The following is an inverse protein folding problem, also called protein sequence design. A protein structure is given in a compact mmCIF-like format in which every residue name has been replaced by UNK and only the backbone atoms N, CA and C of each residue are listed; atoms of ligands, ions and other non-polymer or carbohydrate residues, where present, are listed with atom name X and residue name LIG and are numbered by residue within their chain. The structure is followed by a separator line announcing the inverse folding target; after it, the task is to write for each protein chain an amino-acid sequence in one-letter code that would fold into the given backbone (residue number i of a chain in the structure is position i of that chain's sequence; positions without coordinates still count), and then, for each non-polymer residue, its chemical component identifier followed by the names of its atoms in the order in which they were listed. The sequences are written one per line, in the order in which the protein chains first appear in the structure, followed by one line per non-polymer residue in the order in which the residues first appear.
data_IF_659567461255
#
_entry.id   IF_659567461255
#
_cell.length_a   1.000
_cell.length_b   1.000
_cell.length_c   1.000
_cell.angle_alpha   90.00
_cell.angle_beta   90.00
_cell.angle_gamma   90.00
#
_symmetry.space_group_name_H-M   'P 1'
#
loop_
_entity.id
_entity.type
_entity.pdbx_description
1 polymer ?
#
# COMPACT_ATOMS: atom_id res chain seq x y z
N UNK A 1 -46.34 15.73 0.75
CA UNK A 1 -45.44 14.87 0.16
C UNK A 1 -43.89 15.24 0.86
N UNK A 2 -43.88 14.17 1.91
CA UNK A 2 -41.87 14.74 2.32
C UNK A 2 -41.12 14.26 1.05
N UNK A 3 -40.31 14.78 1.16
CA UNK A 3 -39.19 14.57 0.02
C UNK A 3 -38.37 13.90 1.23
N UNK A 4 -38.47 12.92 1.37
CA UNK A 4 -36.95 12.11 1.70
C UNK A 4 -35.90 12.17 1.47
N UNK A 5 -34.86 13.18 1.95
CA UNK A 5 -33.54 13.63 1.60
C UNK A 5 -33.21 11.67 1.59
N UNK A 6 -33.14 11.44 0.17
CA UNK A 6 -31.77 10.18 0.25
C UNK A 6 -30.40 10.82 0.75
N UNK A 7 -30.53 9.86 2.06
CA UNK A 7 -28.57 9.92 2.67
C UNK A 7 -27.65 9.66 1.75
N UNK A 8 -27.14 10.10 0.72
CA UNK A 8 -26.27 9.60 0.06
C UNK A 8 -24.76 9.63 0.61
N UNK A 9 -24.39 9.44 2.40
CA UNK A 9 -23.62 9.40 2.72
C UNK A 9 -22.44 8.61 2.25
N UNK A 10 -21.17 9.54 1.15
CA UNK A 10 -19.77 8.65 0.89
C UNK A 10 -19.82 7.90 2.80
N UNK A 11 -19.72 6.28 3.01
CA UNK A 11 -18.82 6.04 3.90
C UNK A 11 -17.66 5.99 3.67
N UNK A 12 -16.59 6.32 4.34
CA UNK A 12 -15.12 6.33 4.25
C UNK A 12 -14.38 4.93 4.74
N UNK A 13 -14.25 3.66 4.07
CA UNK A 13 -13.60 2.70 4.46
C UNK A 13 -13.10 2.76 5.70
N UNK A 14 -13.13 1.77 6.36
CA UNK A 14 -12.67 1.89 7.96
C UNK A 14 -11.19 1.13 7.26
N UNK A 15 -10.06 2.03 7.54
CA UNK A 15 -8.75 1.78 7.41
C UNK A 15 -8.12 0.80 7.68
N UNK A 16 -8.63 0.93 9.25
CA UNK A 16 -8.35 -0.53 10.43
C UNK A 16 -9.02 -1.81 10.11
N UNK A 17 -9.68 -1.46 9.62
CA UNK A 17 -10.01 -2.75 9.00
C UNK A 17 -9.35 -3.71 7.65
N UNK A 18 -8.77 -2.58 6.96
CA UNK A 18 -7.75 -2.68 5.83
C UNK A 18 -6.42 -3.54 6.23
N UNK A 19 -5.73 -2.81 7.52
CA UNK A 19 -4.48 -2.98 8.17
C UNK A 19 -4.76 -4.06 8.96
N UNK A 20 -5.81 -4.32 9.59
CA UNK A 20 -5.91 -5.65 10.35
C UNK A 20 -6.44 -7.09 9.57
N UNK A 21 -7.28 -6.91 8.49
CA UNK A 21 -8.05 -8.05 7.51
C UNK A 21 -6.66 -9.02 7.36
N UNK A 22 -7.22 -10.08 8.11
CA UNK A 22 -6.58 -11.67 8.26
C UNK A 22 -5.88 -11.84 7.08
N UNK A 23 -4.30 -12.18 7.49
CA UNK A 23 -3.82 -13.14 7.13
C UNK A 23 -3.24 -12.94 5.46
N UNK A 24 -3.07 -11.67 4.40
CA UNK A 24 -2.34 -10.99 3.72
C UNK A 24 -1.53 -9.68 3.95
N UNK A 25 -2.49 -8.80 5.06
CA UNK A 25 -1.29 -7.53 5.29
C UNK A 25 -0.77 -6.99 6.20
N UNK A 26 -0.45 -8.68 7.31
CA UNK A 26 0.75 -8.27 8.43
C UNK A 26 2.28 -8.64 7.34
N UNK A 27 2.02 -8.92 6.38
CA UNK A 27 3.74 -9.00 5.62
C UNK A 27 4.00 -7.83 4.51
N UNK A 28 4.52 -6.99 5.04
CA UNK A 28 5.14 -5.68 4.49
C UNK A 28 4.90 -4.89 5.10
N UNK A 29 3.35 -4.19 6.17
CA UNK A 29 3.84 -3.18 7.30
C UNK A 29 5.21 -3.42 8.07
N UNK A 30 5.73 -2.45 7.91
CA UNK A 30 6.62 -1.78 9.24
C UNK A 30 6.92 -1.91 10.30
N UNK A 31 7.34 -2.05 11.30
CA UNK A 31 7.08 -2.35 12.79
C UNK A 31 6.67 -1.04 13.10
N UNK A 32 7.32 -0.28 12.88
CA UNK A 32 6.99 1.35 13.11
C UNK A 32 5.37 1.40 12.78
N UNK A 33 4.86 1.29 11.88
CA UNK A 33 3.43 1.45 11.50
C UNK A 33 2.61 0.19 12.41
N UNK A 34 3.45 -0.85 12.90
CA UNK A 34 2.32 -1.90 13.69
C UNK A 34 2.40 -1.35 14.92
N UNK A 35 3.32 -0.64 15.44
CA UNK A 35 3.77 -0.15 16.70
C UNK A 35 2.51 1.32 17.14
N UNK A 36 2.42 2.09 15.92
CA UNK A 36 1.37 3.02 16.03
C UNK A 36 0.08 2.07 15.97
N UNK A 37 -0.31 1.56 15.36
CA UNK A 37 -1.51 0.82 15.17
C UNK A 37 -2.01 0.25 16.39
N UNK A 38 -1.46 -0.42 17.13
CA UNK A 38 -1.18 -1.18 18.17
C UNK A 38 -1.30 -0.37 19.72
N UNK A 39 -0.95 0.79 19.72
CA UNK A 39 -1.47 2.06 20.38
C UNK A 39 -2.33 2.85 19.93
N UNK A 40 -3.44 2.30 19.17
CA UNK A 40 -4.81 3.35 18.65
C UNK A 40 -4.40 4.09 17.79
N UNK A 41 -3.19 4.30 17.28
CA UNK A 41 -2.88 5.63 16.42
C UNK A 41 -2.84 5.30 14.96
N UNK A 42 -3.99 5.50 14.33
CA UNK A 42 -4.38 5.14 13.11
C UNK A 42 -3.46 6.25 12.02
N UNK A 43 -2.64 6.64 11.94
CA UNK A 43 -2.00 7.41 10.96
C UNK A 43 -0.71 7.39 10.35
N UNK A 44 -0.58 7.36 8.87
CA UNK A 44 0.76 7.52 8.60
C UNK A 44 2.14 8.23 9.77
N UNK A 45 3.27 7.59 9.30
CA UNK A 45 4.57 8.20 10.25
C UNK A 45 4.75 9.53 9.50
N UNK A 46 5.00 10.59 10.54
CA UNK A 46 5.30 12.03 9.98
C UNK A 46 6.68 12.12 9.84
N UNK A 47 6.67 13.14 8.63
CA UNK A 47 8.39 13.71 7.87
C UNK A 47 9.42 13.48 9.08
N UNK A 48 9.07 13.85 9.93
CA UNK A 48 10.12 13.67 11.31
C UNK A 48 10.86 11.79 11.51
N UNK A 49 9.57 11.08 11.87
CA UNK A 49 9.64 10.31 11.98
C UNK A 49 10.52 9.22 10.63
N UNK A 50 9.84 9.61 9.41
CA UNK A 50 10.50 8.91 7.92
C UNK A 50 12.40 9.71 8.22
N UNK A 51 12.67 10.81 8.77
CA UNK A 51 13.49 11.02 8.44
C UNK A 51 14.76 10.43 9.79
N UNK A 52 14.07 10.06 10.87
CA UNK A 52 14.68 9.25 11.32
C UNK A 52 14.71 7.93 11.02
N UNK A 53 13.78 7.34 10.23
CA UNK A 53 14.55 6.41 9.49
C UNK A 53 15.40 6.26 8.39
N UNK A 54 15.38 6.89 7.77
CA UNK A 54 16.48 7.39 6.26
C UNK A 54 17.80 7.52 6.99
N UNK A 55 17.97 8.35 8.02
CA UNK A 55 19.29 8.48 8.80
C UNK A 55 20.00 7.48 8.87
N UNK A 56 18.96 6.34 9.59
CA UNK A 56 19.21 5.36 9.85
C UNK A 56 19.67 4.41 9.04
N UNK A 57 18.74 3.97 7.64
CA UNK A 57 19.14 3.36 6.40
C UNK A 57 20.29 3.91 5.79
N UNK A 58 20.54 5.34 5.62
CA UNK A 58 21.62 5.49 5.16
C UNK A 58 23.16 5.27 5.37
N UNK A 59 23.28 5.37 7.18
CA UNK A 59 24.44 4.60 7.66
C UNK A 59 24.42 3.69 7.29
N UNK A 60 23.36 2.36 7.48
CA UNK A 60 23.33 1.10 7.23
C UNK A 60 24.11 0.69 5.48
N UNK A 61 23.22 1.86 4.89
CA UNK A 61 23.93 1.61 3.42
C UNK A 61 25.13 1.61 3.04
N UNK A 62 25.97 2.65 3.75
CA UNK A 62 26.89 3.28 3.55
C UNK A 62 27.88 1.94 4.42
N UNK A 63 27.80 1.11 4.73
CA UNK A 63 28.25 0.04 5.72
C UNK A 63 28.46 -0.68 4.28
N UNK A 64 27.25 -1.06 4.16
CA UNK A 64 26.75 -2.04 2.86
C UNK A 64 28.20 -2.10 1.34
N UNK A 65 28.30 -0.62 1.71
CA UNK A 65 28.98 -0.64 0.56
C UNK A 65 30.17 -0.58 0.40
N UNK A 66 30.95 0.11 1.94
CA UNK A 66 31.73 -0.20 2.13
C UNK A 66 32.46 -1.76 1.93
N UNK A 67 31.76 -2.34 2.67
CA UNK A 67 31.66 -4.20 2.56
C UNK A 67 31.79 -4.68 1.23
N UNK A 68 31.09 -4.07 0.45
CA UNK A 68 31.34 -4.76 -0.87
C UNK A 68 32.54 -4.44 -1.64
N UNK A 69 33.42 -3.16 -1.20
CA UNK A 69 34.90 -2.85 -1.59
C UNK A 69 34.70 -1.69 -2.63
N UNK A 70 33.52 -0.71 -2.53
CA UNK A 70 33.15 -0.22 -2.95
C UNK A 70 33.99 1.92 -2.22
N UNK A 71 34.34 2.08 -2.72
CA UNK A 71 34.96 3.65 -2.08
C UNK A 71 33.92 4.56 -2.51
N UNK A 72 32.84 4.54 -1.99
CA UNK A 72 31.39 5.41 -2.24
C UNK A 72 31.82 6.84 -1.17
N UNK A 73 32.61 6.87 -0.52
CA UNK A 73 32.76 8.50 0.41
C UNK A 73 34.15 9.12 -0.32
N UNK A 74 34.54 8.81 -1.45
CA UNK A 74 35.63 9.44 -2.23
C UNK A 74 35.21 9.59 -3.76
N UNK A 75 33.85 8.79 -4.44
CA UNK A 75 33.74 9.27 -5.47
C UNK A 75 32.58 10.21 -5.35
N UNK A 76 32.87 11.21 -6.19
CA UNK A 76 32.04 12.23 -6.30
C UNK A 76 30.22 12.19 -7.00
N UNK A 77 30.21 10.95 -7.82
CA UNK A 77 28.97 10.17 -8.06
C UNK A 77 28.35 9.12 -7.32
N UNK A 78 29.14 8.86 -6.31
CA UNK A 78 28.71 7.75 -5.29
C UNK A 78 28.15 8.43 -4.01
N UNK A 79 29.16 9.26 -3.63
CA UNK A 79 29.20 10.24 -2.15
C UNK A 79 27.96 9.94 -1.63
N UNK A 80 26.41 10.94 -2.69
CA UNK A 80 25.23 10.80 -2.10
C UNK A 80 24.21 9.32 -2.12
N UNK A 81 24.71 8.42 -2.70
CA UNK A 81 24.10 6.87 -2.68
C UNK A 81 23.75 6.41 -1.44
N UNK A 82 24.30 6.39 -0.23
CA UNK A 82 23.40 5.95 1.06
C UNK A 82 22.42 6.74 1.34
N UNK A 83 22.40 7.83 1.23
CA UNK A 83 21.21 9.15 1.64
C UNK A 83 20.06 8.97 0.13
N UNK A 84 20.22 8.92 -0.90
CA UNK A 84 19.53 8.63 -1.81
C UNK A 84 19.08 7.47 -2.14
N UNK A 85 19.28 6.37 -1.54
CA UNK A 85 18.93 5.19 -1.74
C UNK A 85 17.96 4.65 -0.22
N UNK A 86 18.48 4.85 0.73
CA UNK A 86 17.34 5.63 2.31
C UNK A 86 16.10 6.38 1.86
N UNK A 87 16.22 7.31 1.02
CA UNK A 87 15.03 8.33 1.05
C UNK A 87 14.12 7.31 -0.21
N UNK A 88 14.56 7.02 -1.43
CA UNK A 88 14.16 6.30 -2.15
C UNK A 88 12.98 5.14 -1.55
N UNK A 89 13.65 4.02 -0.71
CA UNK A 89 13.18 2.98 -0.04
C UNK A 89 11.55 4.05 0.42
N UNK A 90 12.55 4.54 1.43
CA UNK A 90 11.14 5.16 2.70
C UNK A 90 10.05 5.77 2.08
N UNK A 91 10.57 6.67 0.71
CA UNK A 91 9.44 7.88 0.34
C UNK A 91 8.64 7.47 -1.06
N UNK A 92 9.16 6.24 -1.84
CA UNK A 92 8.63 5.88 -2.81
C UNK A 92 8.52 4.54 -2.98
N UNK A 93 9.75 3.25 -3.03
CA UNK A 93 9.67 2.33 -3.29
C UNK A 93 8.77 1.14 -1.83
N UNK A 94 9.18 1.52 -0.76
CA UNK A 94 8.20 1.18 0.12
C UNK A 94 7.64 1.77 1.12
N UNK A 95 6.88 2.97 0.34
CA UNK A 95 6.22 3.84 1.20
C UNK A 95 4.76 3.37 1.88
N UNK A 96 4.36 2.62 1.10
CA UNK A 96 2.84 1.66 1.38
C UNK A 96 3.41 0.76 3.09
N UNK A 97 4.70 0.30 3.55
CA UNK A 97 4.98 0.26 4.68
C UNK A 97 4.99 1.33 5.93
N UNK A 98 5.18 2.84 5.24
CA UNK A 98 5.15 3.45 6.51
C UNK A 98 4.17 4.92 6.21
N UNK A 99 2.94 4.35 5.38
CA UNK A 99 1.50 5.50 4.90
C UNK A 99 0.51 4.59 4.97
N UNK A 100 -0.68 5.19 5.94
CA UNK A 100 -1.91 4.57 5.60
C UNK A 100 -2.72 4.62 4.03
N UNK A 101 -2.76 3.91 3.33
CA UNK A 101 -3.71 3.98 2.23
C UNK A 101 -4.73 5.45 2.63
N UNK A 102 -4.23 6.43 1.19
CA UNK A 102 -5.34 7.35 1.48
C UNK A 102 -6.69 6.96 0.90
N UNK A 103 -8.07 7.79 2.00
CA UNK A 103 -9.20 7.68 2.38
C UNK A 103 -10.16 6.86 0.56
N UNK A 104 -10.02 5.31 1.00
CA UNK A 104 -10.81 4.83 -0.25
C UNK A 104 -12.86 4.73 0.04
N UNK A 105 -13.14 5.19 -1.11
CA UNK A 105 -14.62 5.60 -0.91
C UNK A 105 -15.53 4.45 -1.69
N UNK A 106 -16.40 3.58 -1.21
CA UNK A 106 -16.88 2.83 -1.69
C UNK A 106 -18.61 3.29 -1.77
N UNK A 107 -19.29 2.81 -2.85
CA UNK A 107 -21.01 3.56 -2.71
C UNK A 107 -22.15 2.09 -2.23
N UNK A 108 -23.15 2.12 -1.92
CA UNK A 108 -23.71 1.08 -1.81
C UNK A 108 -24.01 0.38 -3.48
N UNK A 109 -24.40 -0.98 -3.56
CA UNK A 109 -24.05 -1.49 -5.08
C UNK A 109 -25.56 -1.31 -5.74
N UNK A 110 -26.67 -0.58 -4.71
CA UNK A 110 -28.14 -0.06 -5.33
C UNK A 110 -28.75 -1.58 -5.82
N UNK A 111 -28.45 -2.65 -5.68
CA UNK A 111 -29.38 -4.18 -6.43
C UNK A 111 -27.88 -4.14 -7.56
N UNK A 112 -26.71 -3.41 -8.31
CA UNK A 112 -26.07 -4.18 -9.01
C UNK A 112 -25.43 -5.25 -8.37
N UNK A 113 -25.90 -6.52 -9.74
CA UNK A 113 -25.26 -7.88 -9.27
C UNK A 113 -24.06 -7.73 -9.99
N UNK A 114 -23.99 -7.63 -10.85
CA UNK A 114 -22.77 -7.83 -12.28
C UNK A 114 -21.05 -7.70 -11.62
N UNK A 115 -20.35 -8.01 -12.93
CA UNK A 115 -18.89 -8.05 -12.76
C UNK A 115 -18.95 -6.77 -12.74
N UNK A 116 -17.64 -6.17 -12.17
CA UNK A 116 -17.09 -5.12 -11.93
C UNK A 116 -16.02 -5.04 -12.16
N UNK A 117 -15.12 -5.12 -13.74
CA UNK A 117 -14.02 -5.30 -14.12
C UNK A 117 -12.96 -4.12 -14.15
N UNK A 118 -12.27 -4.38 -13.65
CA UNK A 118 -10.87 -2.63 -14.40
C UNK A 118 -9.67 -3.66 -14.55
N UNK A 119 -9.07 -3.30 -15.80
CA UNK A 119 -7.86 -3.95 -16.62
C UNK A 119 -7.12 -2.89 -16.69
N UNK A 120 -5.62 -3.74 -16.87
CA UNK A 120 -4.42 -2.59 -17.28
C UNK A 120 -3.75 -2.25 -16.46
N UNK A 121 -4.12 -2.12 -14.66
CA UNK A 121 -4.01 -1.23 -13.75
C UNK A 121 -2.46 -1.23 -13.53
N UNK A 122 -1.24 -0.22 -14.44
CA UNK A 122 -0.26 -0.48 -14.17
C UNK A 122 0.62 -0.99 -12.31
N UNK A 123 1.35 -1.88 -12.37
CA UNK A 123 1.91 -2.14 -11.10
C UNK A 123 3.64 -1.92 -10.71
N UNK A 124 4.14 -1.04 -10.27
CA UNK A 124 5.22 -1.00 -9.53
C UNK A 124 5.46 -1.49 -8.81
N UNK A 125 6.51 -2.77 -8.31
CA UNK A 125 6.49 -3.06 -7.18
C UNK A 125 8.30 -3.65 -7.10
N UNK A 126 8.61 -4.09 -5.38
CA UNK A 126 10.29 -4.89 -5.53
C UNK A 126 10.01 -6.06 -4.87
N UNK A 127 10.56 -6.51 -5.75
CA UNK A 127 10.63 -8.19 -5.06
C UNK A 127 11.31 -8.13 -3.54
N UNK A 128 10.76 -9.00 -2.78
CA UNK A 128 10.88 -9.07 -1.40
C UNK A 128 12.60 -10.18 -1.44
N UNK A 129 12.53 -10.61 -1.91
CA UNK A 129 14.49 -11.64 -2.01
C UNK A 129 15.19 -10.97 -2.51
N UNK A 130 15.09 -10.10 -3.73
CA UNK A 130 16.72 -9.53 -4.12
C UNK A 130 16.60 -8.21 -4.45
N UNK A 131 15.08 -7.43 -4.23
CA UNK A 131 15.09 -6.03 -4.24
C UNK A 131 15.52 -5.55 -5.72
N UNK A 132 14.46 -6.82 -6.84
CA UNK A 132 15.12 -6.44 -8.11
C UNK A 132 13.24 -5.87 -8.67
N UNK A 133 13.43 -4.71 -9.01
CA UNK A 133 12.13 -4.44 -9.39
C UNK A 133 11.25 -5.23 -10.19
N UNK A 134 9.54 -4.96 -10.07
CA UNK A 134 8.73 -6.02 -10.44
C UNK A 134 7.57 -4.97 -11.26
N UNK A 135 7.82 -5.00 -12.61
CA UNK A 135 6.73 -4.23 -13.61
C UNK A 135 5.88 -5.06 -14.10
N UNK A 136 4.51 -4.64 -14.09
CA UNK A 136 3.40 -5.06 -14.49
C UNK A 136 2.07 -4.96 -14.43
N UNK A 137 1.05 -5.44 -14.67
CA UNK A 137 -0.51 -5.44 -14.64
C UNK A 137 -1.11 -5.98 -13.65
N UNK A 138 -2.17 -5.30 -12.94
CA UNK A 138 -3.00 -6.03 -12.37
C UNK A 138 -4.62 -5.78 -13.03
N UNK A 139 -5.29 -6.77 -13.00
CA UNK A 139 -6.61 -6.57 -13.70
C UNK A 139 -7.43 -7.27 -12.41
N UNK A 140 -8.67 -6.78 -11.92
CA UNK A 140 -9.36 -6.58 -10.57
C UNK A 140 -10.90 -7.22 -11.45
N UNK A 141 -11.35 -8.07 -10.99
CA UNK A 141 -12.85 -8.47 -11.43
C UNK A 141 -13.59 -8.74 -9.85
N UNK A 142 -14.51 -8.02 -9.29
CA UNK A 142 -15.48 -8.47 -8.59
C UNK A 142 -16.95 -8.73 -8.81
N UNK A 143 -18.19 -9.33 -7.87
CA UNK A 143 -19.17 -9.58 -7.60
C UNK A 143 -19.27 -8.26 -6.83
N UNK A 144 -20.28 -7.08 -6.41
CA UNK A 144 -20.33 -6.86 -4.90
C UNK A 144 -21.54 -8.05 -4.80
N UNK A 145 -21.90 -7.79 -3.09
CA UNK A 145 -22.84 -8.91 -2.39
C UNK A 145 -23.93 -8.73 -2.31
N UNK A 146 -24.97 -8.63 -2.17
CA UNK A 146 -26.46 -8.27 -2.15
C UNK A 146 -26.62 -7.00 -1.49
N UNK A 147 -26.03 -6.89 -0.19
CA UNK A 147 -26.06 -5.36 0.24
C UNK A 147 -24.73 -4.28 0.11
N UNK A 148 -23.56 -5.78 -0.78
CA UNK A 148 -22.50 -4.95 -0.96
C UNK A 148 -22.07 -3.60 -1.52
N UNK A 149 -21.10 -2.95 -1.97
CA UNK A 149 -20.25 -2.12 -2.22
C UNK A 149 -19.57 -1.75 -3.45
N UNK A 150 -19.99 -0.51 -4.03
CA UNK A 150 -19.27 -0.49 -5.56
C UNK A 150 -17.99 0.45 -5.03
N UNK A 151 -17.07 -0.37 -5.17
CA UNK A 151 -15.43 0.70 -5.39
C UNK A 151 -15.33 1.20 -6.65
N UNK A 152 -14.99 2.97 -6.37
CA UNK A 152 -14.55 3.57 -7.54
C UNK A 152 -13.51 3.17 -8.06
N UNK A 153 -13.37 2.81 -9.31
CA UNK A 153 -12.16 2.96 -10.18
C UNK A 153 -10.82 3.14 -9.90
N UNK A 154 -10.95 4.81 -9.61
CA UNK A 154 -10.02 5.46 -9.32
C UNK A 154 -9.30 4.80 -8.03
N UNK A 155 -10.11 4.27 -7.15
CA UNK A 155 -9.69 3.80 -5.56
C UNK A 155 -8.84 2.28 -6.02
N UNK A 156 -9.59 1.05 -6.76
CA UNK A 156 -9.12 0.13 -7.05
C UNK A 156 -7.63 0.32 -7.49
N UNK A 157 -7.13 1.47 -8.24
CA UNK A 157 -5.81 1.60 -8.78
C UNK A 157 -4.88 2.50 -7.46
N UNK A 158 -5.35 2.87 -6.46
CA UNK A 158 -4.40 3.39 -5.11
C UNK A 158 -4.43 2.15 -4.43
N UNK A 159 -5.21 1.07 -4.30
CA UNK A 159 -5.32 -0.26 -3.46
C UNK A 159 -4.06 -0.90 -4.24
N UNK A 160 -3.75 -1.14 -5.17
CA UNK A 160 -2.94 -1.55 -6.19
C UNK A 160 -1.62 -1.18 -6.16
N UNK A 161 -1.50 0.65 -6.15
CA UNK A 161 -0.61 1.05 -5.62
C UNK A 161 0.21 1.09 -4.45
N UNK A 162 -0.65 1.27 -3.63
CA UNK A 162 -0.37 0.89 -1.70
C UNK A 162 0.30 -0.34 -2.06
N UNK A 163 -0.46 -1.43 -2.08
CA UNK A 163 0.44 -2.91 -1.72
C UNK A 163 1.52 -2.81 -2.68
N UNK A 164 1.50 -2.46 -3.84
CA UNK A 164 2.83 -2.79 -5.01
C UNK A 164 4.16 -1.85 -4.28
N UNK A 165 4.08 -0.97 -3.01
CA UNK A 165 4.73 0.15 -2.79
C UNK A 165 5.13 -0.47 -1.24
N UNK A 166 4.84 -2.21 -1.17
CA UNK A 166 5.49 -2.64 0.08
C UNK A 166 6.79 -3.38 0.31
N UNK A 167 7.00 -4.22 -0.89
CA UNK A 167 8.04 -5.28 -1.34
C UNK A 167 7.36 -6.27 -0.80
N UNK A 168 7.05 -7.35 -1.82
CA UNK A 168 6.67 -8.49 -1.57
C UNK A 168 7.05 -9.21 -3.00
N UNK A 169 6.23 -10.52 -2.55
CA UNK A 169 5.89 -11.89 -3.60
C UNK A 169 5.06 -11.44 -4.32
N UNK A 170 4.82 -12.14 -5.83
CA UNK A 170 3.76 -11.66 -6.41
C UNK A 170 2.38 -12.53 -5.88
N UNK A 171 2.70 -13.42 -5.09
CA UNK A 171 1.71 -14.50 -4.55
C UNK A 171 0.79 -13.36 -3.59
N UNK A 172 1.58 -13.02 -2.42
CA UNK A 172 1.31 -12.25 -1.24
C UNK A 172 0.74 -10.81 -1.69
N UNK A 173 1.39 -10.48 -2.67
CA UNK A 173 0.70 -8.97 -3.87
C UNK A 173 -1.15 -9.33 -4.05
N UNK A 174 -0.66 -10.11 -4.53
CA UNK A 174 -2.18 -10.65 -5.11
C UNK A 174 -3.43 -11.24 -4.25
N UNK A 175 -2.90 -11.90 -3.09
CA UNK A 175 -3.50 -12.15 -1.76
C UNK A 175 -3.99 -10.58 -1.29
N UNK A 176 -2.67 -9.74 -0.90
CA UNK A 176 -3.11 -8.54 -0.36
C UNK A 176 -4.76 -7.96 -0.80
N UNK A 177 -3.89 -7.51 -2.40
CA UNK A 177 -4.92 -6.76 -3.20
C UNK A 177 -6.27 -7.43 -2.83
N UNK A 178 -6.22 -8.88 -3.13
CA UNK A 178 -7.99 -9.71 -3.31
C UNK A 178 -8.96 -9.12 -1.78
N UNK A 179 -7.97 -9.56 -0.61
CA UNK A 179 -8.65 -8.99 0.66
C UNK A 179 -8.93 -7.76 0.71
N UNK A 180 -8.13 -6.56 0.61
CA UNK A 180 -8.70 -5.72 0.49
C UNK A 180 -9.86 -5.24 -0.16
N UNK A 181 -9.75 -5.76 -1.24
CA UNK A 181 -10.94 -5.34 -2.23
C UNK A 181 -12.46 -6.17 -1.91
N UNK A 182 -12.59 -7.08 -1.17
CA UNK A 182 -13.31 -7.91 -1.00
C UNK A 182 -13.93 -7.91 0.76
N UNK A 183 -12.71 -6.95 0.99
CA UNK A 183 -13.27 -6.30 2.81
C UNK A 183 -13.95 -5.08 2.60
N UNK A 184 -13.57 -4.26 1.37
CA UNK A 184 -14.39 -2.95 0.86
C UNK A 184 -15.55 -2.46 0.57
N UNK A 185 -15.96 -3.92 -0.65
CA UNK A 185 -16.47 -4.28 -1.61
C UNK A 185 -17.79 -4.91 -0.95
N UNK A 186 -17.29 -5.61 1.01
CA UNK A 186 -17.97 -6.33 1.38
C UNK A 186 -18.47 -7.32 0.57
N UNK A 187 -17.96 -8.43 -0.48
CA UNK A 187 -18.14 -9.26 -1.26
C UNK A 187 -17.22 -10.80 -0.79
N UNK A 188 -17.88 -11.88 -1.29
CA UNK A 188 -16.61 -13.14 -0.99
C UNK A 188 -16.79 -13.74 -2.45
N UNK A 189 -16.90 -12.58 -3.91
CA UNK A 189 -16.73 -13.17 -4.88
C UNK A 189 -16.42 -12.51 -5.65
#
# INVERSE_FOLDING_TARGET
MSKEKVNTRRKVVDVEKLETAKAGFANGISTYLKDLIEKGEHRSLTDKEKLKIISKAEKAYGKFLTALGVDWENDPNSMETPRRVAKAYVNDLWRGRYEIPTEITAFPSDGYNGIILERDIPITSMCSHHHQAILGKVHIAYIPGTDGKVVGLSKLNRIVEHFGRRGSIQEQLTVAIHNAISTIAETEN
#
